data_IF_565461281921
#
_entry.id   IF_565461281921
#
_cell.length_a   1.000
_cell.length_b   1.000
_cell.length_c   1.000
_cell.angle_alpha   90.00
_cell.angle_beta   90.00
_cell.angle_gamma   90.00
#
_symmetry.space_group_name_H-M   'P 1'
#
loop_
_entity.id
_entity.type
_entity.pdbx_description
1 polymer ?
#
# COMPACT_ATOMS: atom_id res chain seq x y z
N UNK A 1 -9.45 -17.57 0.13
CA UNK A 1 -9.88 -16.27 1.24
C UNK A 1 -8.50 -15.80 1.17
N UNK A 2 -7.51 -15.83 2.23
CA UNK A 2 -6.39 -15.53 2.04
C UNK A 2 -5.39 -15.22 1.26
N UNK A 3 -4.89 -15.95 0.59
CA UNK A 3 -4.43 -16.46 -0.89
C UNK A 3 -5.43 -15.48 -1.95
N UNK A 4 -6.67 -15.41 -2.32
CA UNK A 4 -7.00 -14.38 -3.05
C UNK A 4 -6.77 -12.87 -2.99
N UNK A 5 -6.86 -12.76 -1.01
CA UNK A 5 -6.62 -11.60 -1.26
C UNK A 5 -5.04 -11.49 -1.15
N UNK A 6 -4.39 -12.05 -0.70
CA UNK A 6 -2.97 -11.87 -1.33
C UNK A 6 -2.80 -11.49 -2.69
N UNK A 7 -3.03 -12.67 -3.54
CA UNK A 7 -3.05 -11.95 -5.15
C UNK A 7 -3.79 -10.82 -5.79
N UNK A 8 -5.19 -10.23 -5.16
CA UNK A 8 -5.55 -9.03 -4.98
C UNK A 8 -4.63 -8.02 -4.80
N UNK A 9 -3.98 -7.98 -3.67
CA UNK A 9 -3.09 -6.95 -2.90
C UNK A 9 -1.90 -6.96 -3.72
N UNK A 10 -1.31 -8.27 -4.28
CA UNK A 10 0.21 -8.21 -5.23
C UNK A 10 -0.24 -7.66 -6.46
N UNK A 11 -1.77 -7.52 -6.77
CA UNK A 11 -2.28 -6.78 -8.39
C UNK A 11 -2.28 -5.44 -7.89
N UNK A 12 -2.69 -5.06 -7.15
CA UNK A 12 -2.96 -3.60 -6.43
C UNK A 12 -1.41 -2.67 -6.35
N UNK A 13 -0.94 -3.66 -5.70
CA UNK A 13 0.56 -2.75 -5.13
C UNK A 13 1.04 -2.89 -6.62
N UNK A 14 1.31 -3.60 -7.68
CA UNK A 14 1.91 -4.19 -8.64
C UNK A 14 1.36 -2.69 -9.94
N UNK A 15 0.33 -2.39 -9.59
CA UNK A 15 -0.36 -0.94 -10.57
C UNK A 15 -0.35 0.17 -9.77
N UNK A 16 -0.22 -0.19 -8.17
CA UNK A 16 0.22 1.20 -7.69
C UNK A 16 1.23 1.95 -8.08
N UNK A 17 2.86 0.93 -8.30
CA UNK A 17 4.23 1.54 -8.52
C UNK A 17 3.85 1.44 -10.37
N UNK A 18 3.22 1.23 -10.88
CA UNK A 18 3.22 1.44 -12.19
C UNK A 18 2.73 2.77 -12.53
N UNK A 19 1.87 3.77 -11.72
CA UNK A 19 1.15 4.92 -11.46
C UNK A 19 1.94 5.95 -12.60
N UNK A 20 1.47 6.69 -13.34
CA UNK A 20 2.48 7.42 -13.93
C UNK A 20 2.94 8.93 -13.19
N UNK A 21 3.87 9.94 -13.39
CA UNK A 21 4.43 10.60 -12.33
C UNK A 21 3.67 12.09 -12.61
N UNK A 22 2.32 11.80 -13.65
CA UNK A 22 1.29 12.94 -13.80
C UNK A 22 0.01 12.43 -13.51
N UNK A 23 0.10 11.27 -12.54
CA UNK A 23 -1.01 10.85 -12.11
C UNK A 23 -1.71 11.88 -10.82
N UNK A 24 -2.87 12.67 -10.70
CA UNK A 24 -3.07 12.98 -10.01
C UNK A 24 -3.39 12.76 -8.72
N UNK A 25 -3.05 13.35 -7.59
CA UNK A 25 -3.48 12.73 -6.17
C UNK A 25 -4.22 12.42 -5.68
N UNK A 26 -5.68 12.69 -5.77
CA UNK A 26 -6.57 11.95 -5.69
C UNK A 26 -6.63 10.39 -6.31
N UNK A 27 -6.20 10.30 -7.89
CA UNK A 27 -5.98 8.82 -7.90
C UNK A 27 -5.39 7.78 -7.55
N UNK A 28 -4.01 9.09 -6.44
CA UNK A 28 -3.04 8.33 -6.20
C UNK A 28 -3.54 7.47 -4.80
N UNK A 29 -4.78 9.11 -4.14
CA UNK A 29 -5.14 8.26 -2.64
C UNK A 29 -6.49 7.54 -2.98
N UNK A 30 -7.01 7.25 -4.25
CA UNK A 30 -7.79 6.19 -4.27
C UNK A 30 -7.18 4.71 -4.55
N UNK A 31 -5.90 4.76 -5.13
CA UNK A 31 -4.76 3.63 -5.26
C UNK A 31 -4.70 3.07 -4.15
N UNK A 32 -4.23 3.88 -3.17
CA UNK A 32 -3.92 3.73 -1.86
C UNK A 32 -5.16 3.45 -1.32
N UNK A 33 -5.87 3.96 -0.88
CA UNK A 33 -6.99 3.31 -0.33
C UNK A 33 -7.28 1.66 -0.24
N UNK A 34 -7.50 1.17 -1.77
CA UNK A 34 -7.63 -0.01 -2.13
C UNK A 34 -6.63 -1.08 -1.34
N UNK A 35 -5.52 -0.69 -1.40
CA UNK A 35 -4.26 -1.42 -0.91
C UNK A 35 -4.71 -1.62 0.90
N UNK A 36 -5.20 -0.30 1.58
CA UNK A 36 -5.51 -0.14 3.11
C UNK A 36 -6.84 -1.21 3.17
N UNK A 37 -7.52 -1.18 2.72
CA UNK A 37 -9.08 -2.07 2.43
C UNK A 37 -8.78 -3.56 2.37
N UNK A 38 -7.79 -3.82 1.34
CA UNK A 38 -7.15 -5.08 1.28
C UNK A 38 -6.48 -5.63 2.65
N UNK A 39 -5.54 -5.03 2.76
CA UNK A 39 -4.34 -4.97 3.68
C UNK A 39 -5.74 -5.28 5.13
N UNK A 40 -6.49 -4.50 5.86
CA UNK A 40 -7.59 -4.62 6.60
C UNK A 40 -8.18 -6.34 6.60
N UNK A 41 -8.70 -6.41 4.93
CA UNK A 41 -9.20 -7.38 5.35
C UNK A 41 -8.45 -8.83 5.50
N UNK A 42 -7.09 -8.54 5.05
CA UNK A 42 -6.61 -10.05 5.26
C UNK A 42 -5.91 -9.82 6.78
N UNK A 43 -5.99 -8.64 7.72
CA UNK A 43 -6.01 -8.97 9.08
C UNK A 43 -7.31 -9.18 9.56
N UNK A 44 -8.10 -9.21 9.49
CA UNK A 44 -9.29 -10.25 9.88
C UNK A 44 -9.53 -11.64 9.47
N UNK A 45 -8.54 -11.84 8.52
CA UNK A 45 -8.21 -13.37 8.76
C UNK A 45 -7.61 -14.28 9.21
N UNK A 46 -6.84 -13.64 10.13
CA UNK A 46 -6.15 -14.17 11.33
C UNK A 46 -4.74 -15.23 11.39
N UNK A 47 -4.25 -15.63 10.25
CA UNK A 47 -3.02 -16.44 10.17
C UNK A 47 -1.70 -15.84 10.51
N UNK A 48 -1.47 -14.39 10.31
CA UNK A 48 0.24 -14.07 10.87
C UNK A 48 -0.25 -12.34 11.20
N UNK A 49 -0.15 -12.63 12.63
CA UNK A 49 -0.86 -11.11 12.95
C UNK A 49 0.50 -10.28 13.05
N UNK A 50 1.79 -11.00 13.75
CA UNK A 50 2.78 -10.03 13.60
C UNK A 50 3.28 -9.35 12.37
N UNK A 51 3.18 -9.80 11.21
CA UNK A 51 3.46 -9.55 9.41
C UNK A 51 2.63 -8.66 9.67
N UNK A 52 1.30 -8.77 10.33
CA UNK A 52 -0.05 -7.79 10.00
C UNK A 52 -0.35 -6.33 10.17
N UNK A 53 0.34 -6.57 11.66
CA UNK A 53 1.06 -5.33 12.41
C UNK A 53 1.22 -4.72 11.94
N UNK A 54 3.19 -5.13 11.55
CA UNK A 54 4.03 -4.23 11.12
C UNK A 54 3.30 -3.41 9.58
N UNK A 55 2.48 -4.39 8.79
CA UNK A 55 2.35 -3.94 7.12
C UNK A 55 1.24 -2.68 7.85
N UNK A 56 0.35 -3.07 8.72
CA UNK A 56 -0.44 -2.37 9.28
C UNK A 56 -0.23 -0.51 9.77
N UNK A 57 1.24 -0.85 10.33
CA UNK A 57 2.15 0.53 11.02
C UNK A 57 2.17 1.12 9.48
N UNK A 58 3.24 0.36 9.09
CA UNK A 58 3.78 0.73 7.81
C UNK A 58 3.02 1.86 7.29
N UNK A 59 1.79 1.04 6.16
CA UNK A 59 0.46 2.01 5.79
C UNK A 59 -0.07 3.15 6.64
N UNK A 60 -0.42 3.19 7.67
CA UNK A 60 -0.92 4.28 8.54
C UNK A 60 0.31 5.31 8.88
N UNK A 61 1.51 5.06 9.30
CA UNK A 61 2.67 5.96 9.96
C UNK A 61 3.03 6.56 8.50
N UNK A 62 4.22 5.71 7.90
CA UNK A 62 5.08 6.27 6.89
C UNK A 62 4.79 6.28 5.59
N UNK A 63 3.67 5.26 5.04
CA UNK A 63 3.22 5.71 3.93
C UNK A 63 2.00 6.85 3.90
N UNK A 64 1.02 6.77 4.78
CA UNK A 64 -0.07 7.62 5.11
C UNK A 64 0.83 9.47 5.09
N UNK A 65 2.13 9.23 5.76
CA UNK A 65 2.66 10.33 5.76
C UNK A 65 3.08 10.99 4.38
N UNK A 66 3.91 9.86 3.34
CA UNK A 66 4.27 10.23 2.19
C UNK A 66 3.07 10.71 1.17
N UNK A 67 1.93 10.41 1.33
CA UNK A 67 0.70 10.54 0.56
C UNK A 67 0.25 11.75 1.07
N UNK A 68 0.21 12.20 2.25
CA UNK A 68 0.08 13.34 2.38
C UNK A 68 1.20 14.78 1.85
N UNK A 69 2.29 14.56 1.70
CA UNK A 69 3.33 14.81 0.77
C UNK A 69 2.98 15.09 -0.69
N UNK A 70 2.36 14.25 -1.05
CA UNK A 70 1.88 14.17 -2.58
C UNK A 70 0.72 15.17 -3.19
N UNK A 71 -0.38 15.03 -1.37
CA UNK A 71 -1.11 16.05 -2.04
C UNK A 71 -0.64 17.56 -1.86
N UNK A 72 -0.18 17.43 -0.83
CA UNK A 72 0.73 19.16 -0.80
C UNK A 72 1.80 19.16 -2.36
N UNK A 73 1.90 18.46 -3.12
CA UNK A 73 2.71 18.53 -4.46
C UNK A 73 3.93 18.42 -4.15
N UNK A 74 4.29 17.57 -3.36
CA UNK A 74 5.70 17.41 -3.24
C UNK A 74 5.94 15.67 -4.17
N UNK A 75 6.25 15.82 -5.74
CA UNK A 75 6.58 15.17 -6.25
C UNK A 75 7.38 14.30 -5.96
N UNK A 76 8.32 14.27 -5.24
CA UNK A 76 9.60 12.98 -4.69
C UNK A 76 8.72 12.22 -3.94
N UNK A 77 7.43 12.71 -3.20
CA UNK A 77 6.79 11.90 -2.00
C UNK A 77 6.57 10.97 -2.86
N UNK A 78 5.70 10.47 -3.69
CA UNK A 78 5.27 9.49 -4.73
C UNK A 78 6.20 8.09 -5.04
N UNK A 79 7.78 8.59 -5.06
CA UNK A 79 8.60 7.48 -5.32
C UNK A 79 8.67 7.15 -3.85
N UNK A 80 8.60 7.85 -2.46
CA UNK A 80 8.91 6.92 -1.31
C UNK A 80 7.55 6.41 -0.95
N UNK A 81 6.48 7.08 -1.40
CA UNK A 81 5.40 6.16 -1.71
C UNK A 81 5.03 4.70 -2.21
N UNK A 82 5.85 4.53 -3.59
CA UNK A 82 6.20 3.27 -4.39
C UNK A 82 7.18 2.56 -3.33
N UNK A 83 7.91 3.16 -2.89
CA UNK A 83 8.71 2.14 -1.57
C UNK A 83 8.29 1.79 -1.09
N UNK A 84 7.19 2.23 0.04
CA UNK A 84 6.62 1.80 0.84
C UNK A 84 5.62 0.45 0.37
N UNK A 85 5.18 0.83 -0.23
CA UNK A 85 4.57 -0.19 -1.14
C UNK A 85 4.92 -1.36 -1.72
N UNK A 86 6.16 -1.87 -1.85
CA UNK A 86 7.41 -2.57 -2.15
C UNK A 86 7.72 -3.22 -0.67
N UNK A 87 7.98 -2.33 0.39
CA UNK A 87 8.43 -2.99 1.79
C UNK A 87 7.09 -3.49 2.12
N UNK A 88 5.58 -3.24 2.06
CA UNK A 88 4.23 -3.76 2.11
C UNK A 88 4.41 -5.06 1.84
N UNK A 89 4.81 -5.22 0.41
CA UNK A 89 4.75 -6.63 -0.37
C UNK A 89 5.43 -7.26 0.48
N UNK A 90 7.21 -7.21 0.44
CA UNK A 90 7.86 -7.96 1.30
C UNK A 90 7.67 -8.79 2.80
N UNK A 91 6.65 -7.43 3.75
CA UNK A 91 6.00 -7.93 5.13
C UNK A 91 5.01 -9.10 5.16
N UNK A 92 4.27 -8.85 3.87
CA UNK A 92 3.39 -10.10 4.03
C UNK A 92 3.37 -10.93 2.68
N UNK A 93 4.85 -11.35 2.64
CA UNK A 93 5.60 -12.21 1.98
C UNK A 93 4.42 -12.47 0.57
N UNK A 94 4.37 -11.78 0.13
CA UNK A 94 3.86 -11.25 -1.25
C UNK A 94 4.60 -11.08 -2.58
N UNK A 95 4.09 -11.67 -3.56
CA UNK A 95 5.11 -11.81 -4.64
C UNK A 95 5.02 -11.47 -5.77
#
# INVERSE_FOLDING_TARGET
MNEELKDQLATEISAFKELPSTTSADEITAAYNRIIDIVQSLMLTDEDSDSHARAWSLLRDDAYKCLAEVQEGKTHAIHELKHEMDQLGELLSIA
#
